data_IF_575443282773
#
_entry.id   IF_575443282773
#
_cell.length_a   1.000
_cell.length_b   1.000
_cell.length_c   1.000
_cell.angle_alpha   90.00
_cell.angle_beta   90.00
_cell.angle_gamma   90.00
#
_symmetry.space_group_name_H-M   'P 1'
#
loop_
_entity.id
_entity.type
_entity.pdbx_description
1 polymer ?
#
# COMPACT_ATOMS: atom_id res chain seq x y z
N UNK A 1 8.23 -18.07 6.95
CA UNK A 1 8.30 -17.13 5.64
C UNK A 1 7.41 -17.53 4.83
N UNK A 2 6.00 -16.94 4.76
CA UNK A 2 5.03 -17.44 4.32
C UNK A 2 4.89 -17.33 2.28
N UNK A 3 5.16 -18.31 1.56
CA UNK A 3 5.44 -18.61 0.46
C UNK A 3 3.99 -18.07 -0.28
N UNK A 4 4.28 -16.65 -0.51
CA UNK A 4 2.45 -16.27 -1.48
C UNK A 4 2.42 -17.35 -2.89
N UNK A 5 1.67 -17.75 -2.60
CA UNK A 5 0.78 -18.61 -4.03
C UNK A 5 0.89 -17.63 -4.80
N UNK A 6 1.00 -17.98 -6.40
CA UNK A 6 0.17 -17.37 -7.73
C UNK A 6 -1.02 -17.43 -7.11
N UNK A 7 -1.70 -16.60 -7.67
CA UNK A 7 -3.43 -16.57 -7.30
C UNK A 7 -3.86 -16.59 -8.82
N UNK A 8 -4.76 -16.99 -9.58
CA UNK A 8 -5.44 -16.58 -10.56
C UNK A 8 -6.43 -15.88 -10.73
N UNK A 9 -6.48 -15.55 -11.97
CA UNK A 9 -7.55 -14.01 -12.25
C UNK A 9 -9.11 -14.38 -11.66
N UNK A 10 -9.18 -15.92 -11.85
CA UNK A 10 -11.00 -16.05 -11.53
C UNK A 10 -11.04 -16.21 -9.95
N UNK A 11 -9.70 -16.39 -9.13
CA UNK A 11 -9.94 -16.01 -7.47
C UNK A 11 -10.69 -15.22 -7.15
N UNK A 12 -10.69 -13.59 -8.23
CA UNK A 12 -10.65 -12.47 -7.38
C UNK A 12 -11.80 -11.71 -7.85
N UNK A 13 -12.70 -11.30 -7.13
CA UNK A 13 -14.43 -10.86 -7.24
C UNK A 13 -14.57 -9.65 -6.95
N UNK A 14 -15.06 -8.91 -7.18
CA UNK A 14 -15.94 -7.29 -7.48
C UNK A 14 -16.60 -6.88 -5.82
N UNK A 15 -15.35 -6.58 -5.13
CA UNK A 15 -16.07 -6.14 -3.14
C UNK A 15 -15.49 -7.19 -2.24
N UNK A 16 -14.43 -8.55 -3.21
CA UNK A 16 -13.67 -9.32 -2.01
C UNK A 16 -13.01 -7.98 -1.56
N UNK A 17 -12.15 -8.38 -0.19
CA UNK A 17 -12.11 -7.10 0.89
C UNK A 17 -10.21 -8.14 1.04
N UNK A 18 -8.65 -7.43 1.12
CA UNK A 18 -7.87 -7.69 0.89
C UNK A 18 -7.54 -7.56 2.72
N UNK A 19 -7.19 -8.98 3.09
CA UNK A 19 -6.79 -8.86 4.43
C UNK A 19 -6.14 -7.79 5.15
N UNK A 20 -6.14 -7.00 6.38
CA UNK A 20 -6.02 -5.88 6.75
C UNK A 20 -4.30 -6.42 7.16
N UNK A 21 -3.89 -4.97 6.91
CA UNK A 21 -2.31 -5.26 7.32
C UNK A 21 -2.08 -4.03 8.23
N UNK A 22 -1.13 -4.25 9.31
CA UNK A 22 -1.35 -3.56 10.22
C UNK A 22 0.29 -3.37 10.48
N UNK A 23 0.81 -2.02 10.67
CA UNK A 23 2.11 -1.26 10.07
C UNK A 23 2.27 -0.76 11.77
N UNK A 24 3.59 -1.25 12.55
CA UNK A 24 3.84 -0.81 13.77
C UNK A 24 4.77 0.69 13.43
N UNK A 25 3.90 1.81 13.13
CA UNK A 25 5.18 2.72 12.86
C UNK A 25 5.80 3.03 14.13
N UNK A 26 7.46 3.29 13.75
CA UNK A 26 8.36 3.64 14.44
C UNK A 26 9.37 4.64 14.22
N UNK A 27 10.37 5.81 14.54
CA UNK A 27 10.95 6.45 14.20
C UNK A 27 11.67 5.71 13.20
N UNK A 28 12.47 4.50 13.39
CA UNK A 28 13.20 3.44 12.77
C UNK A 28 12.60 3.62 11.10
N UNK A 29 11.52 3.90 11.58
CA UNK A 29 10.45 2.73 9.94
C UNK A 29 10.56 4.27 8.94
N UNK A 30 10.20 5.19 10.46
CA UNK A 30 9.82 6.51 9.18
C UNK A 30 11.40 6.95 8.66
N UNK A 31 12.42 7.00 9.40
CA UNK A 31 13.75 7.38 8.48
C UNK A 31 14.33 6.84 7.71
N UNK A 32 14.21 5.55 8.23
CA UNK A 32 14.50 4.30 6.93
C UNK A 32 13.71 4.54 5.81
N UNK A 33 12.45 4.73 5.67
CA UNK A 33 11.81 4.61 4.71
C UNK A 33 12.09 6.42 3.69
N UNK A 34 12.35 7.26 4.72
CA UNK A 34 12.48 8.13 3.96
C UNK A 34 13.98 8.66 3.38
N UNK A 35 15.37 7.72 3.76
CA UNK A 35 16.79 7.64 3.60
C UNK A 35 16.54 6.76 2.17
N UNK A 36 15.32 5.66 2.06
CA UNK A 36 15.69 4.55 1.28
C UNK A 36 14.54 5.47 0.43
N UNK A 37 14.00 6.20 -0.07
CA UNK A 37 13.44 6.96 -1.00
C UNK A 37 14.16 8.18 -1.39
N UNK A 38 15.10 8.79 -0.35
CA UNK A 38 16.02 9.81 -0.50
C UNK A 38 15.50 11.11 -0.49
N UNK A 39 14.56 11.36 0.81
CA UNK A 39 13.27 12.43 0.53
C UNK A 39 14.75 12.51 2.34
N UNK A 40 15.10 14.00 1.86
CA UNK A 40 15.88 14.19 2.99
C UNK A 40 15.30 15.69 3.80
N UNK A 41 14.13 15.76 3.80
CA UNK A 41 13.48 16.71 4.27
C UNK A 41 13.46 16.59 5.39
N UNK A 42 14.01 17.42 6.57
CA UNK A 42 14.12 17.45 7.94
C UNK A 42 13.11 16.84 9.09
N UNK A 43 11.75 17.49 8.41
CA UNK A 43 10.71 16.54 9.25
C UNK A 43 10.55 15.36 9.57
N UNK A 44 11.33 14.66 8.41
CA UNK A 44 11.07 12.82 8.55
C UNK A 44 12.10 12.55 9.58
N UNK A 45 13.35 13.09 10.10
CA UNK A 45 14.26 12.70 10.87
C UNK A 45 14.51 13.84 11.88
N UNK A 46 14.06 15.01 11.89
CA UNK A 46 14.92 16.01 13.17
C UNK A 46 13.24 16.15 13.72
N UNK A 47 13.11 15.70 14.98
CA UNK A 47 12.08 15.78 15.73
C UNK A 47 11.55 17.50 16.42
N UNK A 48 12.96 18.25 16.32
CA UNK A 48 12.93 19.21 16.81
C UNK A 48 12.36 20.01 15.74
N UNK A 49 12.54 20.12 14.12
CA UNK A 49 12.15 20.78 13.29
C UNK A 49 10.58 20.12 13.21
N UNK A 50 10.57 19.27 12.74
CA UNK A 50 9.06 18.61 12.94
C UNK A 50 8.08 19.93 13.34
N UNK A 51 8.27 19.48 14.70
CA UNK A 51 8.15 20.16 16.18
C UNK A 51 7.42 21.79 15.74
N UNK A 52 8.88 22.25 15.81
CA UNK A 52 8.66 23.76 14.80
C UNK A 52 7.81 24.36 13.80
N UNK A 53 7.41 23.13 13.02
CA UNK A 53 6.53 23.49 11.63
C UNK A 53 5.38 23.21 11.65
N UNK A 54 4.78 22.46 13.31
CA UNK A 54 3.36 22.07 13.48
C UNK A 54 3.09 20.80 13.52
N UNK A 55 4.16 19.91 13.32
CA UNK A 55 3.62 18.38 13.23
C UNK A 55 4.24 17.89 14.98
N UNK A 56 3.56 17.19 15.45
CA UNK A 56 3.48 16.35 16.80
C UNK A 56 4.74 15.78 17.20
N UNK A 57 5.46 15.26 15.95
CA UNK A 57 6.88 14.23 15.63
C UNK A 57 7.26 14.43 14.95
N UNK A 58 8.30 13.35 14.05
CA UNK A 58 8.73 12.92 12.79
C UNK A 58 7.43 11.86 12.43
N UNK A 59 7.57 12.24 10.93
CA UNK A 59 6.02 11.63 10.20
C UNK A 59 6.25 10.98 9.04
N UNK A 60 5.73 10.23 8.76
CA UNK A 60 6.32 9.34 7.46
C UNK A 60 5.99 9.92 5.76
N UNK A 61 6.91 9.57 5.03
CA UNK A 61 6.88 11.05 3.49
C UNK A 61 5.87 9.94 2.74
N UNK A 62 5.33 10.56 1.68
CA UNK A 62 4.44 9.83 0.86
C UNK A 62 4.99 9.08 0.11
N UNK A 63 6.44 8.49 -0.15
CA UNK A 63 7.22 8.08 -0.54
C UNK A 63 7.40 6.48 -0.19
N UNK A 64 7.03 6.69 1.29
CA UNK A 64 7.17 5.34 2.30
C UNK A 64 5.54 4.89 2.45
N UNK A 65 5.14 6.04 2.49
CA UNK A 65 3.27 5.56 2.43
C UNK A 65 3.26 4.45 0.97
N UNK A 66 3.46 5.46 0.12
CA UNK A 66 3.05 4.85 -1.85
C UNK A 66 4.11 3.05 -1.68
N UNK A 67 5.36 3.01 -0.67
CA UNK A 67 5.58 1.59 -0.94
C UNK A 67 5.08 0.88 0.13
N UNK A 68 4.37 0.87 1.10
CA UNK A 68 3.62 0.18 2.07
C UNK A 68 2.25 -0.15 1.57
N UNK A 69 1.95 0.70 0.82
CA UNK A 69 0.57 0.78 -0.59
C UNK A 69 0.37 -0.81 -1.21
N UNK A 70 1.77 -0.39 -2.33
CA UNK A 70 2.23 -1.29 -3.14
C UNK A 70 2.12 -2.78 -2.62
N UNK A 71 3.48 -2.48 -1.56
CA UNK A 71 3.78 -3.81 -0.55
C UNK A 71 1.77 -4.58 -0.48
N UNK A 72 1.20 -3.81 0.32
CA UNK A 72 -0.47 -4.40 1.03
C UNK A 72 -0.76 -5.02 0.12
N UNK A 73 -0.70 -4.66 -1.85
CA UNK A 73 -1.56 -4.73 -2.42
C UNK A 73 -0.81 -6.21 -3.64
N UNK A 74 0.65 -6.15 -3.67
CA UNK A 74 0.97 -6.75 -3.99
C UNK A 74 1.17 -8.17 -3.02
N UNK A 75 1.22 -8.07 -1.82
CA UNK A 75 1.34 -9.47 -1.33
C UNK A 75 -0.26 -10.17 -1.15
N UNK A 76 -1.54 -9.93 -1.37
CA UNK A 76 -2.34 -9.90 -1.47
C UNK A 76 -2.63 -10.89 -2.83
N UNK A 77 -2.28 -9.74 -3.80
CA UNK A 77 -2.49 -10.22 -5.37
C UNK A 77 -1.49 -11.44 -5.80
N UNK A 78 -0.81 -11.49 -5.54
CA UNK A 78 0.12 -12.37 -5.52
C UNK A 78 2.04 -11.96 -6.57
N UNK A 79 2.43 -13.19 -6.58
CA UNK A 79 3.91 -12.84 -7.28
C UNK A 79 3.96 -12.19 -8.68
N UNK A 80 2.77 -12.92 -9.62
CA UNK A 80 3.25 -12.22 -10.82
C UNK A 80 1.74 -11.26 -11.08
N UNK A 81 1.56 -10.17 -9.88
CA UNK A 81 0.66 -9.25 -9.77
C UNK A 81 1.63 -8.27 -10.37
N UNK A 82 1.16 -7.41 -11.16
CA UNK A 82 1.71 -6.05 -11.79
C UNK A 82 0.92 -4.92 -11.18
N UNK A 83 2.04 -3.95 -10.68
CA UNK A 83 1.48 -2.56 -10.58
C UNK A 83 1.11 -2.21 -11.62
N UNK A 84 -0.05 -1.16 -12.02
CA UNK A 84 -0.25 -0.04 -12.89
C UNK A 84 -0.12 0.84 -12.98
N UNK A 85 -0.86 1.54 -11.49
CA UNK A 85 -1.17 2.74 -10.81
C UNK A 85 -1.69 2.94 -9.65
N UNK A 86 -1.07 3.93 -8.94
CA UNK A 86 -1.17 3.72 -7.61
C UNK A 86 -1.27 5.69 -7.56
N UNK A 87 -2.63 5.78 -6.71
CA UNK A 87 -3.45 7.34 -6.78
C UNK A 87 -3.35 7.38 -5.42
N UNK A 88 -3.40 8.25 -4.39
CA UNK A 88 -3.34 8.58 -2.98
C UNK A 88 -3.17 9.96 -2.36
N UNK A 89 -4.16 9.79 -2.41
CA UNK A 89 -4.34 10.98 -1.18
C UNK A 89 -3.58 10.99 0.50
N UNK A 90 -2.43 12.23 0.63
CA UNK A 90 -2.56 12.05 2.41
C UNK A 90 -3.29 12.79 3.33
N UNK A 91 -3.61 12.47 4.15
CA UNK A 91 -4.77 12.93 5.06
C UNK A 91 -3.86 13.44 6.62
N UNK A 92 -4.29 12.61 7.35
CA UNK A 92 -3.53 12.61 8.44
C UNK A 92 -1.96 11.67 9.12
N UNK A 93 -1.31 12.75 9.89
CA UNK A 93 0.13 12.10 9.85
C UNK A 93 0.30 11.10 10.58
N UNK A 94 1.16 10.19 10.18
CA UNK A 94 2.11 8.97 10.68
C UNK A 94 2.76 8.84 11.23
N UNK A 95 3.02 9.27 12.35
CA UNK A 95 3.85 9.29 13.53
C UNK A 95 4.31 7.92 14.28
N UNK A 96 5.54 8.38 14.87
CA UNK A 96 6.01 7.10 15.62
C UNK A 96 4.95 7.08 17.10
N UNK A 97 4.86 6.07 17.19
CA UNK A 97 4.12 5.27 18.46
C UNK A 97 2.23 4.60 17.79
N UNK A 98 1.98 5.50 16.47
CA UNK A 98 0.40 4.97 15.95
C UNK A 98 0.58 4.00 14.99
N UNK A 99 -0.59 3.20 15.56
CA UNK A 99 -0.04 1.84 14.30
C UNK A 99 -0.92 2.68 13.40
N UNK A 100 -0.40 1.94 11.95
CA UNK A 100 -1.29 2.32 10.81
C UNK A 100 -2.15 0.83 10.19
N UNK A 101 -2.99 0.94 9.90
CA UNK A 101 -4.09 -0.05 10.22
C UNK A 101 -4.30 0.26 8.06
N UNK A 102 -3.91 -0.47 7.49
CA UNK A 102 -4.21 -0.66 6.01
C UNK A 102 -5.09 -1.75 5.17
N UNK A 103 -6.47 -1.18 4.99
CA UNK A 103 -7.69 -2.27 4.48
C UNK A 103 -8.00 -1.69 2.89
N UNK A 104 -8.48 -2.38 2.18
CA UNK A 104 -8.80 -2.22 0.64
C UNK A 104 -9.66 -3.23 0.13
N UNK A 105 -10.10 -3.06 -1.04
CA UNK A 105 -11.18 -3.70 -1.57
C UNK A 105 -11.70 -3.27 -2.97
N UNK A 106 -11.80 -4.86 -3.39
CA UNK A 106 -11.78 -4.60 -5.39
C UNK A 106 -13.02 -4.07 -5.31
N UNK A 107 -13.01 -2.86 -6.33
CA UNK A 107 -13.93 -2.11 -7.07
C UNK A 107 -14.72 -2.21 -8.14
N UNK A 108 -13.63 -2.58 -9.23
CA UNK A 108 -13.73 -2.88 -10.39
C UNK A 108 -12.87 -4.10 -11.18
N UNK A 109 -13.62 -4.72 -11.90
CA UNK A 109 -12.56 -6.08 -12.40
C UNK A 109 -13.01 -6.20 -13.98
N UNK A 110 -11.87 -6.33 -14.94
CA UNK A 110 -11.96 -6.51 -16.54
C UNK A 110 -10.95 -7.21 -17.11
N UNK A 111 -11.21 -7.39 -18.32
CA UNK A 111 -10.30 -8.04 -18.51
C UNK A 111 -9.71 -7.31 -20.21
N UNK A 112 -8.58 -6.82 -20.09
CA UNK A 112 -8.03 -6.59 -21.47
C UNK A 112 -6.69 -7.56 -21.94
N UNK A 113 -6.58 -6.90 -23.44
CA UNK A 113 -5.22 -7.51 -23.88
C UNK A 113 -4.32 -8.64 -23.00
N UNK A 114 -5.34 -9.66 -22.67
CA UNK A 114 -4.72 -11.04 -22.32
C UNK A 114 -4.22 -11.22 -20.73
N UNK A 115 -5.00 -10.22 -19.80
CA UNK A 115 -4.81 -9.72 -18.77
C UNK A 115 -6.38 -9.36 -17.71
N UNK A 116 -6.36 -9.88 -16.52
CA UNK A 116 -7.40 -9.45 -16.04
C UNK A 116 -6.66 -7.84 -15.21
N UNK A 117 -7.41 -6.91 -15.12
CA UNK A 117 -7.21 -5.88 -14.93
C UNK A 117 -8.35 -5.43 -13.58
N UNK A 118 -8.16 -5.11 -12.19
CA UNK A 118 -8.47 -5.07 -10.72
C UNK A 118 -8.06 -3.59 -10.54
N UNK A 119 -9.13 -3.05 -10.11
CA UNK A 119 -9.24 -1.94 -9.61
C UNK A 119 -9.67 -2.12 -8.03
N UNK A 120 -9.05 -1.25 -7.29
CA UNK A 120 -8.93 -1.41 -5.78
C UNK A 120 -9.20 0.05 -5.16
N UNK A 121 -10.16 0.13 -4.24
CA UNK A 121 -10.01 0.97 -3.31
C UNK A 121 -9.22 0.64 -1.92
N UNK A 122 -8.16 1.87 -1.80
CA UNK A 122 -7.05 1.48 -0.63
C UNK A 122 -7.20 2.89 0.39
N UNK A 123 -7.07 2.27 1.52
CA UNK A 123 -7.24 3.36 3.17
C UNK A 123 -6.13 2.35 3.97
N UNK A 124 -5.46 3.75 4.37
CA UNK A 124 -4.06 3.61 5.38
C UNK A 124 -4.92 4.19 6.66
N UNK A 125 -5.65 4.05 7.89
CA UNK A 125 -5.36 4.96 9.19
C UNK A 125 -4.94 4.52 10.17
N UNK A 126 -5.14 5.56 11.11
CA UNK A 126 -4.98 5.56 12.73
C UNK A 126 -5.99 6.38 13.32
N UNK A 127 -5.39 6.76 14.52
CA UNK A 127 -6.34 7.04 15.52
C UNK A 127 -6.64 8.77 15.41
N UNK A 128 -5.62 9.07 14.57
CA UNK A 128 -5.76 10.49 13.86
C UNK A 128 -6.55 10.55 12.60
N UNK A 129 -6.82 9.67 12.38
CA UNK A 129 -7.96 9.83 10.97
C UNK A 129 -6.93 8.91 9.58
N UNK A 130 -7.72 9.16 8.98
CA UNK A 130 -7.45 8.43 7.19
C UNK A 130 -5.99 9.66 7.02
N UNK A 131 -4.74 8.76 6.96
CA UNK A 131 -3.58 8.92 6.95
C UNK A 131 -3.30 8.85 5.09
N UNK A 132 -4.30 7.44 4.40
CA UNK A 132 -3.86 7.77 3.17
C UNK A 132 -5.46 7.13 2.57
N UNK A 133 -5.61 7.55 1.67
CA UNK A 133 -6.97 6.88 0.62
C UNK A 133 -6.69 7.17 -0.77
N UNK A 134 -6.89 6.00 -1.38
CA UNK A 134 -6.86 6.00 -3.03
C UNK A 134 -7.16 4.98 -3.58
N UNK A 135 -6.88 4.62 -4.77
CA UNK A 135 -6.92 3.97 -5.58
C UNK A 135 -5.69 3.05 -5.99
N UNK A 136 -5.88 1.45 -6.38
CA UNK A 136 -4.50 0.96 -6.88
C UNK A 136 -5.42 0.31 -8.32
N UNK A 137 -4.61 -0.32 -9.65
CA UNK A 137 -4.68 -1.07 -10.81
C UNK A 137 -3.45 -2.02 -10.80
N UNK A 138 -4.30 -3.26 -10.09
CA UNK A 138 -2.92 -3.70 -10.81
C UNK A 138 -3.46 -5.15 -11.96
N UNK A 139 -2.64 -5.43 -12.51
CA UNK A 139 -2.99 -6.34 -13.38
C UNK A 139 -2.71 -8.01 -13.02
N UNK A 140 -2.53 -9.13 -13.37
CA UNK A 140 -3.02 -10.40 -13.41
C UNK A 140 -2.79 -10.99 -15.06
N UNK A 141 -2.21 -11.90 -15.57
CA UNK A 141 -2.24 -13.04 -16.43
C UNK A 141 -3.45 -13.62 -16.32
N UNK A 142 -4.17 -13.53 -17.45
CA UNK A 142 -5.08 -14.64 -17.15
C UNK A 142 -4.63 -16.24 -17.53
N UNK A 143 -4.99 -16.95 -16.18
CA UNK A 143 -4.72 -18.53 -16.42
C UNK A 143 -4.32 -18.43 -17.38
N UNK A 144 -3.53 -19.31 -17.62
CA UNK A 144 -3.36 -20.45 -18.84
C UNK A 144 -4.34 -21.57 -18.70
N UNK A 145 -5.32 -21.81 -20.07
CA UNK A 145 -6.02 -23.42 -19.87
C UNK A 145 -4.75 -24.06 -19.08
N UNK A 146 -5.31 -25.05 -17.88
CA UNK A 146 -4.76 -26.05 -17.98
C UNK A 146 -4.35 -26.79 -19.15
N UNK A 147 -3.03 -26.87 -19.29
CA UNK A 147 -3.13 -27.91 -20.84
C UNK A 147 -2.96 -28.98 -20.38
N UNK A 148 -4.07 -29.88 -20.04
CA UNK A 148 -3.86 -31.73 -19.79
C UNK A 148 -2.72 -32.08 -20.33
N UNK A 149 -1.62 -33.02 -19.77
CA UNK A 149 -0.96 -33.85 -20.30
C UNK A 149 -1.76 -35.15 -20.57
#
# INVERSE_FOLDING_TARGET
>A
MTTTRARSSAEFHVGDELPPFDLNVTSTVIVAGAIASRDFMPAHHDPAFAKAHGAPDVFMNILTTTGYVSRFVTDWAGPEAVLRSIKIRLGALAVPGKPLRFSGRVTGKSEAGGECVLELAVRAANDLGDHATGTVTVALPLGRPSSAW
#
